data_IF_809458159020
#
_entry.id   IF_809458159020
#
_cell.length_a   1.000
_cell.length_b   1.000
_cell.length_c   1.000
_cell.angle_alpha   90.00
_cell.angle_beta   90.00
_cell.angle_gamma   90.00
#
_symmetry.space_group_name_H-M   'P 1'
#
loop_
_entity.id
_entity.type
_entity.pdbx_description
1 polymer ?
#
# COMPACT_ATOMS: atom_id res chain seq x y z
N UNK A 1 -9.34 61.90 -30.19
CA UNK A 1 -9.14 61.78 -28.81
C UNK A 1 -9.66 60.78 -28.21
N UNK A 2 -9.33 59.53 -27.17
CA UNK A 2 -9.53 58.21 -26.51
C UNK A 2 -10.53 57.38 -27.13
N UNK A 3 -10.01 56.17 -27.76
CA UNK A 3 -8.59 54.64 -26.65
C UNK A 3 -10.29 54.46 -25.84
N UNK A 4 -10.79 53.43 -26.24
CA UNK A 4 -11.31 51.77 -25.44
C UNK A 4 -12.06 51.09 -26.14
N UNK A 5 -10.64 50.13 -26.77
CA UNK A 5 -10.98 49.05 -26.51
C UNK A 5 -11.32 47.57 -25.92
N UNK A 6 -12.41 47.00 -25.43
CA UNK A 6 -12.54 45.93 -24.42
C UNK A 6 -12.16 44.78 -25.15
N UNK A 7 -11.04 43.95 -25.38
CA UNK A 7 -10.88 42.86 -25.75
C UNK A 7 -11.48 41.82 -25.02
N UNK A 8 -12.13 40.77 -25.76
CA UNK A 8 -13.02 39.59 -24.44
C UNK A 8 -11.65 38.53 -24.23
N UNK A 9 -11.43 38.47 -23.20
CA UNK A 9 -10.70 37.22 -22.31
C UNK A 9 -11.52 36.03 -22.32
N UNK A 10 -11.34 35.48 -23.67
CA UNK A 10 -11.13 34.02 -23.37
C UNK A 10 -10.79 33.32 -21.88
N UNK A 11 -11.99 32.57 -21.22
CA UNK A 11 -11.55 32.10 -19.97
C UNK A 11 -10.81 30.52 -20.11
N UNK A 12 -10.14 30.27 -20.74
CA UNK A 12 -8.47 28.57 -20.40
C UNK A 12 -8.85 28.72 -19.18
N UNK A 13 -9.55 27.26 -19.40
CA UNK A 13 -9.38 26.20 -18.45
C UNK A 13 -8.18 26.16 -18.36
N UNK A 14 -7.44 26.04 -17.60
CA UNK A 14 -6.22 25.08 -17.22
C UNK A 14 -6.31 23.67 -16.82
N UNK A 15 -5.53 23.04 -17.48
CA UNK A 15 -5.09 21.57 -17.17
C UNK A 15 -4.49 21.29 -16.01
N UNK A 16 -5.27 20.73 -14.49
CA UNK A 16 -4.38 20.29 -13.80
C UNK A 16 -4.50 18.60 -14.15
N UNK A 17 -2.54 18.60 -15.01
CA UNK A 17 -1.65 17.92 -14.82
C UNK A 17 -1.13 17.72 -15.35
N UNK A 18 0.35 17.96 -15.03
CA UNK A 18 1.52 18.50 -15.39
C UNK A 18 2.53 17.49 -14.17
N UNK A 19 2.27 16.32 -14.47
CA UNK A 19 3.23 15.46 -13.54
C UNK A 19 4.60 15.48 -14.70
N UNK A 20 5.55 16.26 -13.83
CA UNK A 20 6.87 16.45 -14.39
C UNK A 20 7.31 14.92 -15.08
N UNK A 21 7.86 14.99 -16.20
CA UNK A 21 8.62 13.50 -16.83
C UNK A 21 9.53 12.91 -16.01
N UNK A 22 9.22 11.89 -15.22
CA UNK A 22 10.25 11.39 -14.30
C UNK A 22 11.11 10.21 -15.01
N UNK A 23 12.65 11.09 -15.59
CA UNK A 23 13.62 10.36 -16.34
C UNK A 23 13.80 9.45 -15.23
N UNK A 24 13.66 7.86 -15.69
CA UNK A 24 14.47 6.71 -15.33
C UNK A 24 15.77 7.06 -15.65
N UNK A 25 17.00 7.50 -15.17
CA UNK A 25 18.46 7.36 -16.28
C UNK A 25 18.60 6.25 -16.18
N UNK A 26 18.85 5.86 -17.86
CA UNK A 26 19.40 4.36 -18.20
C UNK A 26 20.32 4.04 -17.11
N UNK A 27 20.07 2.83 -16.52
CA UNK A 27 20.98 2.14 -15.65
C UNK A 27 21.58 0.89 -16.81
N UNK A 28 22.97 1.44 -16.88
CA UNK A 28 23.98 1.02 -17.85
C UNK A 28 24.38 -0.25 -16.92
N UNK A 29 23.59 -1.51 -17.37
CA UNK A 29 23.76 -2.81 -16.83
C UNK A 29 24.86 -3.98 -17.25
N UNK A 30 25.94 -3.59 -16.69
CA UNK A 30 26.95 -4.99 -16.97
C UNK A 30 27.34 -5.43 -15.62
N UNK A 31 26.22 -6.51 -15.33
CA UNK A 31 26.96 -7.45 -14.39
C UNK A 31 25.37 -8.82 -14.46
N UNK A 32 26.55 -10.11 -15.32
CA UNK A 32 25.65 -11.32 -14.98
C UNK A 32 25.79 -11.61 -14.18
N UNK A 33 25.39 -12.53 -13.33
CA UNK A 33 25.15 -13.69 -12.11
C UNK A 33 25.49 -13.42 -10.65
N UNK A 34 24.42 -13.58 -10.34
CA UNK A 34 24.12 -14.14 -9.16
C UNK A 34 22.53 -13.91 -8.40
N UNK A 35 21.67 -15.16 -8.10
CA UNK A 35 20.47 -14.89 -7.69
C UNK A 35 20.32 -14.24 -6.52
N UNK A 36 20.45 -12.72 -6.50
CA UNK A 36 21.10 -11.68 -5.51
C UNK A 36 19.89 -10.67 -5.73
N UNK A 37 19.79 -9.85 -4.64
CA UNK A 37 18.52 -9.12 -4.37
C UNK A 37 19.49 -8.08 -4.92
N UNK A 38 17.81 -7.89 -5.83
CA UNK A 38 17.71 -6.44 -6.70
C UNK A 38 18.00 -5.16 -6.13
N UNK A 39 19.17 -4.46 -6.23
CA UNK A 39 19.15 -3.20 -5.46
C UNK A 39 18.52 -2.03 -6.40
N UNK A 40 17.64 -1.28 -6.26
CA UNK A 40 16.82 -0.37 -6.95
C UNK A 40 17.81 0.85 -6.18
N UNK A 41 18.94 1.54 -6.66
CA UNK A 41 19.01 2.84 -6.35
C UNK A 41 17.91 4.14 -6.98
N UNK A 42 17.69 4.73 -6.27
CA UNK A 42 17.04 6.38 -6.36
C UNK A 42 17.89 7.49 -6.68
N UNK A 43 18.28 8.47 -7.41
CA UNK A 43 18.53 9.20 -7.23
C UNK A 43 18.16 10.98 -7.41
N UNK A 44 17.96 11.47 -6.13
CA UNK A 44 16.98 12.52 -6.28
C UNK A 44 17.90 13.68 -5.77
N UNK A 45 17.85 14.89 -6.80
CA UNK A 45 18.23 16.33 -6.56
C UNK A 45 17.92 16.97 -5.49
N UNK A 46 18.51 18.10 -4.87
CA UNK A 46 17.68 18.69 -3.74
C UNK A 46 16.18 19.19 -4.44
N UNK A 47 15.96 19.93 -5.69
CA UNK A 47 14.77 19.94 -6.21
C UNK A 47 13.68 19.05 -5.96
N UNK A 48 14.32 17.73 -6.67
CA UNK A 48 13.27 16.70 -5.73
C UNK A 48 12.72 16.42 -4.80
N UNK A 49 13.61 16.21 -3.44
CA UNK A 49 13.49 16.72 -2.06
C UNK A 49 12.24 17.69 -1.71
N UNK A 50 12.43 19.00 -2.47
CA UNK A 50 11.16 19.72 -2.24
C UNK A 50 10.33 19.38 -2.73
N UNK A 51 10.18 18.85 -3.61
CA UNK A 51 9.14 18.18 -4.31
C UNK A 51 8.53 16.65 -3.60
N UNK A 52 8.93 15.92 -2.36
CA UNK A 52 8.76 14.61 -2.05
C UNK A 52 8.05 15.18 -1.24
N UNK A 53 7.29 14.35 -0.74
CA UNK A 53 6.02 14.45 0.66
C UNK A 53 6.14 12.72 1.11
N UNK A 54 6.28 12.66 3.14
CA UNK A 54 5.68 11.39 2.94
C UNK A 54 4.28 11.48 3.13
N UNK A 55 3.77 10.04 3.20
CA UNK A 55 2.25 9.33 3.36
C UNK A 55 2.12 8.37 4.15
N UNK A 56 1.32 8.45 4.88
CA UNK A 56 1.04 7.52 6.22
C UNK A 56 -0.29 6.66 5.15
N UNK A 57 -0.30 5.58 5.19
CA UNK A 57 -1.80 4.80 4.56
C UNK A 57 -1.98 4.23 5.62
N UNK A 58 -3.35 3.94 6.50
CA UNK A 58 -3.65 3.48 7.60
C UNK A 58 -4.31 1.38 7.26
N UNK A 59 -4.51 1.67 5.19
CA UNK A 59 -4.64 0.15 5.02
C UNK A 59 -3.38 -0.25 5.04
N UNK A 60 -2.55 0.40 4.86
CA UNK A 60 -0.82 -0.62 4.25
C UNK A 60 -0.36 -0.75 5.85
N UNK A 61 -0.66 -0.28 6.64
CA UNK A 61 0.11 -0.25 8.58
C UNK A 61 -1.10 -1.52 8.59
N UNK A 62 -2.00 -1.71 8.33
CA UNK A 62 -2.94 -2.56 9.12
C UNK A 62 -3.03 -4.39 8.31
N UNK A 63 -2.18 -3.83 7.03
CA UNK A 63 -1.74 -5.35 5.98
C UNK A 63 -1.07 -5.76 6.52
N UNK A 64 0.09 -4.84 6.89
CA UNK A 64 1.66 -4.55 7.81
C UNK A 64 1.93 -5.22 8.79
N UNK A 65 0.90 -5.07 9.66
CA UNK A 65 0.44 -5.47 10.92
C UNK A 65 -0.07 -6.74 11.19
N UNK A 66 -1.06 -7.23 10.31
CA UNK A 66 -1.31 -8.58 10.42
C UNK A 66 -0.53 -9.33 9.71
N UNK A 67 0.63 -9.15 8.98
CA UNK A 67 1.89 -10.18 8.66
C UNK A 67 2.95 -10.53 9.44
N UNK A 68 2.83 -9.11 10.11
CA UNK A 68 3.84 -9.25 11.82
C UNK A 68 2.97 -10.40 12.54
N UNK A 69 1.89 -10.41 12.65
CA UNK A 69 1.06 -11.47 13.85
C UNK A 69 1.29 -12.55 13.17
N UNK A 70 1.68 -13.02 11.48
CA UNK A 70 1.57 -14.34 11.31
C UNK A 70 3.26 -14.92 11.53
N UNK A 71 4.14 -14.09 11.53
CA UNK A 71 5.58 -14.41 11.56
C UNK A 71 6.37 -13.64 13.23
N UNK A 72 6.09 -13.38 14.61
CA UNK A 72 6.21 -12.99 15.11
C UNK A 72 7.62 -13.01 15.54
N UNK A 73 8.50 -13.98 14.87
CA UNK A 73 10.08 -14.22 15.04
C UNK A 73 10.83 -13.50 14.92
N UNK A 74 10.56 -12.66 13.40
CA UNK A 74 10.83 -12.04 12.91
C UNK A 74 10.86 -10.46 13.52
N UNK A 75 10.40 -10.08 14.12
CA UNK A 75 10.02 -8.46 14.74
C UNK A 75 9.64 -8.41 16.25
N UNK A 76 11.06 -9.12 17.41
CA UNK A 76 11.27 -9.16 18.15
C UNK A 76 10.82 -7.96 18.88
N UNK A 77 10.64 -6.73 18.80
CA UNK A 77 9.97 -5.13 19.16
C UNK A 77 8.85 -5.45 19.53
N UNK A 78 7.83 -5.96 18.32
CA UNK A 78 6.49 -5.32 18.17
C UNK A 78 5.74 -6.58 18.95
N UNK A 79 6.47 -7.92 20.05
CA UNK A 79 6.72 -8.92 20.66
C UNK A 79 4.79 -8.17 21.37
N UNK A 80 4.83 -7.35 22.52
CA UNK A 80 3.96 -7.08 23.11
C UNK A 80 3.00 -6.72 22.40
N UNK A 81 2.80 -5.90 21.32
CA UNK A 81 1.84 -5.42 20.25
C UNK A 81 1.09 -6.91 20.00
N UNK A 82 1.96 -7.65 19.29
CA UNK A 82 1.46 -8.66 18.54
C UNK A 82 0.40 -9.44 19.50
N UNK A 83 0.75 -9.96 20.64
CA UNK A 83 0.21 -10.79 22.16
C UNK A 83 -1.22 -9.45 22.09
N UNK A 84 -1.60 -8.79 22.06
CA UNK A 84 -2.51 -7.87 22.26
C UNK A 84 -3.38 -8.15 20.86
N UNK A 85 -2.65 -7.43 20.01
CA UNK A 85 -3.21 -8.25 18.52
C UNK A 85 -4.01 -9.13 18.35
N UNK A 86 -3.64 -10.29 18.62
CA UNK A 86 -3.81 -11.57 17.98
C UNK A 86 -4.70 -11.93 19.58
N UNK A 87 -4.93 -11.62 20.99
CA UNK A 87 -6.06 -11.52 21.30
C UNK A 87 -7.03 -10.78 20.91
N UNK A 88 -6.96 -9.70 20.60
CA UNK A 88 -8.08 -8.99 19.85
C UNK A 88 -8.90 -9.27 18.64
N UNK A 89 -8.61 -10.36 18.28
CA UNK A 89 -9.00 -10.79 16.84
C UNK A 89 -9.14 -12.24 16.93
N UNK A 90 -8.76 -12.75 18.17
CA UNK A 90 -8.83 -14.05 18.49
C UNK A 90 -10.31 -14.56 17.63
N UNK A 91 -11.36 -14.13 17.78
CA UNK A 91 -12.61 -14.63 16.86
C UNK A 91 -12.93 -14.03 15.64
N UNK A 92 -12.21 -13.48 15.23
CA UNK A 92 -12.07 -13.11 13.55
C UNK A 92 -11.95 -14.26 12.35
N UNK A 93 -12.70 -14.52 11.79
CA UNK A 93 -12.25 -15.48 10.72
C UNK A 93 -11.13 -14.75 9.90
N UNK A 94 -9.83 -14.64 9.87
CA UNK A 94 -9.29 -14.51 8.95
C UNK A 94 -8.31 -15.22 8.08
N UNK A 95 -9.43 -16.13 6.96
CA UNK A 95 -8.45 -16.69 6.63
C UNK A 95 -8.22 -16.84 5.59
N UNK A 96 -9.36 -15.79 4.79
CA UNK A 96 -9.33 -14.79 3.40
C UNK A 96 -8.38 -14.02 3.55
N UNK A 97 -8.00 -13.34 4.32
CA UNK A 97 -7.05 -12.21 4.41
C UNK A 97 -5.55 -13.09 4.57
N UNK A 98 -5.21 -13.95 5.25
CA UNK A 98 -3.70 -14.88 5.48
C UNK A 98 -3.61 -15.73 4.30
N UNK A 99 -4.47 -15.54 3.82
CA UNK A 99 -4.36 -16.55 1.99
C UNK A 99 -3.66 -15.37 1.16
N UNK A 100 -4.59 -14.39 1.15
CA UNK A 100 -3.49 -12.93 0.37
C UNK A 100 -2.36 -12.15 0.90
N UNK A 101 -2.54 -12.30 2.15
CA UNK A 101 -1.50 -11.91 2.98
C UNK A 101 -0.30 -12.52 3.70
N UNK A 102 0.52 -13.25 2.89
CA UNK A 102 1.40 -14.29 3.25
C UNK A 102 2.53 -13.91 4.42
N UNK A 103 3.07 -14.44 4.96
CA UNK A 103 4.32 -13.94 5.98
C UNK A 103 5.39 -13.40 5.13
N UNK A 104 5.55 -14.19 4.00
CA UNK A 104 6.83 -14.14 3.39
C UNK A 104 5.98 -13.91 1.58
N UNK A 105 6.80 -13.23 0.69
CA UNK A 105 6.64 -13.11 -0.82
C UNK A 105 5.67 -11.66 -0.88
N UNK A 106 5.05 -11.77 -2.13
CA UNK A 106 4.10 -10.42 -3.15
C UNK A 106 2.82 -10.84 -1.72
N UNK A 107 2.19 -9.15 -1.65
CA UNK A 107 1.35 -9.03 -1.06
C UNK A 107 0.66 -8.11 -2.56
N UNK A 108 -0.74 -8.59 -2.77
CA UNK A 108 -1.76 -7.69 -4.07
C UNK A 108 -1.52 -6.30 -3.51
N UNK A 109 -1.16 -5.75 -5.20
CA UNK A 109 -0.86 -4.43 -4.97
C UNK A 109 -2.18 -3.51 -4.46
N UNK A 110 -3.61 -3.97 -4.95
CA UNK A 110 -4.58 -3.95 -4.32
C UNK A 110 -5.35 -3.89 -2.69
N UNK A 111 -4.31 -4.32 -2.34
CA UNK A 111 -4.12 -4.72 -0.77
C UNK A 111 -3.55 -3.24 -0.16
N UNK A 112 -2.82 -2.82 -1.06
CA UNK A 112 -1.85 -1.85 -0.40
C UNK A 112 -1.54 -0.91 -1.29
N UNK A 113 -2.83 -0.08 -2.07
CA UNK A 113 -3.12 0.99 -2.97
C UNK A 113 -2.41 1.84 -2.36
N UNK A 114 -1.54 3.02 -3.55
CA UNK A 114 -1.13 4.10 -2.94
C UNK A 114 -1.71 5.32 -2.55
N UNK A 115 -1.46 5.64 -1.19
CA UNK A 115 -2.85 7.03 -1.03
C UNK A 115 -2.50 8.17 -1.42
N UNK A 116 -3.97 8.68 -2.12
CA UNK A 116 -4.64 9.47 -2.45
C UNK A 116 -3.72 11.12 -1.95
N UNK A 117 -4.03 10.55 -0.68
CA UNK A 117 -3.44 11.92 -0.08
C UNK A 117 -2.02 11.45 1.51
N UNK A 118 -1.52 12.62 1.62
CA UNK A 118 -0.62 12.08 2.70
C UNK A 118 -1.12 11.37 4.16
N UNK A 119 -2.57 11.51 4.43
CA UNK A 119 -2.82 11.65 5.25
C UNK A 119 -4.35 11.33 5.54
N UNK A 120 -4.60 9.94 4.45
CA UNK A 120 -6.09 9.63 4.09
C UNK A 120 -6.95 8.83 5.51
N UNK A 121 -7.99 9.03 5.64
CA UNK A 121 -9.15 8.28 6.39
C UNK A 121 -8.81 6.67 6.29
N UNK A 122 -9.14 5.57 7.05
CA UNK A 122 -9.06 4.62 6.90
C UNK A 122 -10.41 4.26 5.63
N UNK A 123 -11.38 4.38 6.18
CA UNK A 123 -12.77 4.43 5.55
C UNK A 123 -12.10 4.75 4.01
N UNK A 124 -11.81 5.79 3.80
CA UNK A 124 -11.35 6.38 2.37
C UNK A 124 -10.44 5.48 1.57
N UNK A 125 -9.33 4.97 2.36
CA UNK A 125 -8.39 3.82 1.39
C UNK A 125 -8.94 2.32 1.30
N UNK A 126 -10.09 1.72 2.30
CA UNK A 126 -10.84 0.52 1.96
C UNK A 126 -11.86 1.25 1.19
N UNK A 127 -12.62 2.30 0.97
CA UNK A 127 -13.56 2.17 -0.37
C UNK A 127 -12.53 2.01 -2.08
N UNK A 128 -11.17 2.65 -1.62
CA UNK A 128 -10.63 1.86 -3.07
C UNK A 128 -10.03 1.04 -3.21
N UNK A 129 -9.89 0.41 -2.21
CA UNK A 129 -9.82 -1.39 -2.13
C UNK A 129 -10.95 -2.20 -2.22
N UNK A 130 -12.29 -1.67 -2.08
CA UNK A 130 -13.07 -2.13 -2.53
C UNK A 130 -14.01 -1.77 -4.37
N UNK A 131 -13.33 -0.87 -4.71
CA UNK A 131 -13.64 -0.48 -5.65
C UNK A 131 -12.53 -0.92 -6.67
N UNK A 132 -11.55 -2.05 -6.23
CA UNK A 132 -10.52 -3.19 -7.29
C UNK A 132 -11.74 -3.72 -8.56
N UNK A 133 -11.02 -3.39 -9.51
CA UNK A 133 -12.18 -4.33 -10.36
C UNK A 133 -11.06 -5.40 -10.89
N UNK A 134 -12.27 -6.88 -10.83
CA UNK A 134 -11.84 -8.07 -10.62
C UNK A 134 -11.43 -8.92 -11.43
N UNK A 135 -10.81 -8.26 -12.37
CA UNK A 135 -9.68 -8.40 -13.51
C UNK A 135 -8.45 -8.29 -12.43
N UNK A 136 -7.94 -7.11 -12.03
CA UNK A 136 -7.02 -6.59 -11.25
C UNK A 136 -6.87 -7.75 -10.23
N UNK A 137 -7.99 -7.77 -9.42
CA UNK A 137 -8.07 -8.59 -7.95
C UNK A 137 -7.44 -10.10 -8.79
N UNK A 138 -8.09 -10.72 -9.63
CA UNK A 138 -7.62 -11.94 -10.17
C UNK A 138 -6.02 -12.00 -10.43
N UNK A 139 -5.81 -11.10 -11.35
CA UNK A 139 -4.21 -10.84 -11.85
C UNK A 139 -3.27 -11.12 -10.67
N UNK A 140 -3.54 -9.82 -9.38
CA UNK A 140 -2.34 -10.14 -8.49
C UNK A 140 -2.85 -11.10 -7.55
N UNK A 141 -3.72 -11.58 -7.53
CA UNK A 141 -4.15 -13.05 -6.67
C UNK A 141 -3.29 -13.87 -7.09
N UNK A 142 -3.44 -14.49 -8.47
CA UNK A 142 -2.71 -15.07 -9.53
C UNK A 142 -1.26 -15.37 -9.04
N UNK A 143 -1.05 -14.17 -8.98
CA UNK A 143 0.53 -13.64 -8.72
C UNK A 143 0.96 -13.98 -7.56
N UNK A 144 0.34 -13.81 -6.12
CA UNK A 144 0.75 -14.20 -5.17
C UNK A 144 1.17 -15.28 -5.05
N UNK A 145 0.46 -16.24 -6.25
CA UNK A 145 0.49 -17.69 -5.62
C UNK A 145 1.20 -18.33 -7.59
N UNK A 146 2.17 -17.49 -7.72
CA UNK A 146 2.75 -17.52 -9.12
C UNK A 146 3.67 -18.80 -9.31
N UNK A 147 4.84 -19.49 -7.53
CA UNK A 147 5.33 -20.07 -7.58
C UNK A 147 4.98 -21.21 -6.42
N UNK A 148 3.70 -21.20 -6.45
CA UNK A 148 2.86 -22.66 -5.68
C UNK A 148 2.46 -24.03 -6.65
N UNK A 149 2.79 -25.05 -6.49
CA UNK A 149 1.79 -25.76 -6.97
C UNK A 149 0.44 -25.90 -7.29
N UNK A 150 0.26 -25.45 -6.02
CA UNK A 150 -1.29 -25.70 -6.02
C UNK A 150 -1.91 -24.21 -5.32
N UNK A 151 -3.26 -23.88 -5.60
CA UNK A 151 -3.99 -23.11 -5.36
C UNK A 151 -5.04 -23.43 -3.93
N UNK A 152 -5.12 -22.40 -2.90
CA UNK A 152 -5.57 -22.71 -1.72
C UNK A 152 -7.15 -22.59 -2.22
N UNK A 153 -8.17 -23.73 -1.51
CA UNK A 153 -9.42 -23.50 -1.83
C UNK A 153 -10.06 -22.44 -1.75
N UNK A 154 -9.40 -21.94 -0.18
CA UNK A 154 -9.77 -20.51 0.49
C UNK A 154 -9.54 -19.27 -0.57
N UNK A 155 -8.71 -19.50 -1.70
CA UNK A 155 -8.43 -18.09 -2.64
C UNK A 155 -9.42 -18.36 -3.95
N UNK A 156 -10.23 -19.69 -4.00
CA UNK A 156 -11.20 -19.56 -4.96
C UNK A 156 -12.66 -17.89 -5.07
N UNK A 157 -12.49 -17.75 -4.13
CA UNK A 157 -13.58 -17.04 -4.39
C UNK A 157 -13.49 -15.49 -4.42
N UNK A 158 -11.62 -15.32 -4.45
CA UNK A 158 -11.33 -13.77 -5.48
C UNK A 158 -11.04 -14.29 -7.03
N UNK A 159 -11.37 -15.87 -7.31
CA UNK A 159 -11.09 -16.07 -8.81
C UNK A 159 -12.27 -15.92 -9.25
N UNK A 160 -13.49 -16.11 -8.40
CA UNK A 160 -14.92 -16.02 -8.81
C UNK A 160 -16.51 -15.36 -8.56
N UNK A 161 -15.98 -14.86 -7.60
CA UNK A 161 -16.90 -13.79 -6.88
C UNK A 161 -16.20 -12.22 -6.54
N UNK A 162 -17.01 -11.36 -7.16
CA UNK A 162 -16.61 -9.66 -6.56
C UNK A 162 -16.90 -9.29 -5.13
N UNK A 163 -17.58 -10.31 -4.57
CA UNK A 163 -17.87 -10.26 -2.54
C UNK A 163 -16.61 -10.85 -1.66
N UNK A 164 -15.45 -11.32 -2.20
CA UNK A 164 -14.15 -11.58 -1.75
C UNK A 164 -13.38 -10.66 -1.23
N UNK A 165 -13.19 -9.62 -2.37
CA UNK A 165 -12.54 -8.41 -1.44
C UNK A 165 -13.39 -7.49 -0.46
N UNK A 166 -14.30 -7.38 -0.62
CA UNK A 166 -15.05 -6.95 -0.29
C UNK A 166 -15.23 -7.86 1.82
N UNK A 167 -15.21 -9.05 1.48
CA UNK A 167 -15.17 -9.45 2.99
C UNK A 167 -13.95 -9.77 3.17
N UNK A 168 -12.73 -9.71 2.42
CA UNK A 168 -11.65 -9.50 3.28
C UNK A 168 -11.00 -7.75 3.48
N UNK A 169 -12.04 -6.74 3.18
CA UNK A 169 -11.70 -5.42 3.38
C UNK A 169 -12.35 -5.53 4.86
N UNK A 170 -13.53 -6.28 5.14
CA UNK A 170 -14.11 -6.03 6.24
C UNK A 170 -13.41 -6.59 7.56
N UNK A 171 -12.79 -8.11 7.55
CA UNK A 171 -11.43 -8.26 8.36
C UNK A 171 -10.23 -7.10 8.61
N UNK A 172 -9.92 -6.24 7.23
CA UNK A 172 -8.49 -5.59 7.84
C UNK A 172 -8.69 -4.50 8.65
N UNK A 173 -10.59 -4.00 8.37
CA UNK A 173 -11.17 -3.25 9.64
C UNK A 173 -10.82 -3.36 11.13
N UNK A 174 -11.58 -4.52 11.46
CA UNK A 174 -11.03 -5.11 12.51
C UNK A 174 -9.12 -5.07 13.18
N UNK A 175 -8.54 -5.40 11.99
CA UNK A 175 -6.98 -5.49 12.52
C UNK A 175 -6.40 -3.90 12.78
N UNK A 176 -7.18 -3.24 12.26
CA UNK A 176 -6.88 -1.73 12.48
C UNK A 176 -7.12 -0.71 13.72
N UNK A 177 -8.74 -1.47 14.52
CA UNK A 177 -9.16 -1.41 15.56
C UNK A 177 -7.98 -1.97 16.77
N UNK A 178 -7.41 -3.07 16.60
CA UNK A 178 -6.56 -3.69 17.54
C UNK A 178 -5.12 -3.48 17.42
N UNK A 179 -4.67 -2.09 16.46
CA UNK A 179 -3.72 -1.75 16.15
C UNK A 179 -3.64 -0.58 17.36
N UNK A 180 -2.96 -0.73 18.42
CA UNK A 180 -2.58 0.48 19.63
C UNK A 180 -1.82 1.73 18.35
N UNK A 181 -2.12 2.64 18.63
CA UNK A 181 -1.44 3.73 17.84
C UNK A 181 -0.08 3.96 18.49
N UNK A 182 0.91 3.09 18.72
CA UNK A 182 2.10 3.24 19.61
C UNK A 182 2.82 2.91 18.59
N UNK A 183 3.08 1.87 17.53
CA UNK A 183 4.16 1.62 16.55
C UNK A 183 4.78 3.07 15.93
N UNK A 184 4.12 4.06 15.78
CA UNK A 184 4.23 5.72 15.88
C UNK A 184 4.57 6.02 16.47
N UNK A 185 5.23 5.74 17.91
CA UNK A 185 5.60 6.49 18.93
C UNK A 185 6.84 6.14 19.38
N UNK A 186 7.35 5.06 18.36
CA UNK A 186 8.73 4.58 18.68
C UNK A 186 10.12 5.49 17.96
N UNK A 187 9.68 6.15 17.01
CA UNK A 187 10.91 7.77 17.20
C UNK A 187 10.80 8.55 17.33
N UNK A 188 11.79 8.34 18.90
CA UNK A 188 12.13 9.57 19.32
C UNK A 188 12.62 10.63 17.97
N UNK A 189 12.31 11.68 17.41
CA UNK A 189 13.03 12.39 16.82
C UNK A 189 13.55 13.67 17.58
N UNK A 190 14.81 13.38 18.16
CA UNK A 190 15.77 13.61 18.51
C UNK A 190 16.52 14.69 17.56
N UNK A 191 15.95 15.64 16.74
CA UNK A 191 16.33 16.42 16.12
C UNK A 191 16.38 17.69 17.49
N UNK A 192 17.70 17.77 17.18
CA UNK A 192 18.27 19.27 18.41
C UNK A 192 18.58 19.82 17.16
N UNK A 193 18.41 21.23 17.80
CA UNK A 193 19.02 22.47 16.69
C UNK A 193 20.00 22.67 16.80
#
# INVERSE_FOLDING_TARGET
MMTSSFARLGSRQRPANQFGAFRIGSLNNRSRGRTGRTMVRLHLSTLDLTKTRFAFSPLWETVMGFRVMQEPSGFVIHLPWVCEACEATRDLDLGLLSALVQPRGYIPDFMTPPPVTPLPEFEAELRVLLATDLETVRREVRRTYEHKVDLPEVIQPFLTDHAAPRASGRATAHVLDAHPRAALAAFPGDARE
#
